data_IF_450251668524
#
_entry.id   IF_450251668524
#
_cell.length_a   1.000
_cell.length_b   1.000
_cell.length_c   1.000
_cell.angle_alpha   90.00
_cell.angle_beta   90.00
_cell.angle_gamma   90.00
#
_symmetry.space_group_name_H-M   'P 1'
#
loop_
_entity.id
_entity.type
_entity.pdbx_description
1 polymer ?
#
# COMPACT_ATOMS: atom_id res chain seq x y z
N UNK A 1 11.50 -2.05 -11.06
CA UNK A 1 11.92 -1.20 -11.74
C UNK A 1 13.49 -0.39 -10.85
N UNK A 2 13.60 -0.30 -9.27
CA UNK A 2 14.98 -0.72 -9.34
C UNK A 2 16.27 -1.42 -10.04
N UNK A 3 15.87 -2.57 -9.62
CA UNK A 3 16.81 -3.07 -11.03
C UNK A 3 16.83 -2.45 -11.83
N UNK A 4 16.10 -1.99 -12.80
CA UNK A 4 16.27 -1.29 -14.19
C UNK A 4 17.39 0.13 -13.80
N UNK A 5 17.38 0.77 -12.70
CA UNK A 5 18.22 2.13 -12.31
C UNK A 5 19.25 1.75 -12.56
N UNK A 6 19.84 0.86 -11.15
CA UNK A 6 20.58 -0.10 -11.08
C UNK A 6 21.62 -0.93 -12.37
N UNK A 7 20.55 -1.15 -13.07
CA UNK A 7 21.20 -1.51 -14.55
C UNK A 7 22.11 -0.68 -15.43
N UNK A 8 21.23 0.86 -14.56
CA UNK A 8 21.67 1.75 -15.79
C UNK A 8 22.99 2.46 -14.91
N UNK A 9 23.21 2.25 -13.80
CA UNK A 9 24.59 2.69 -12.87
C UNK A 9 24.51 3.94 -12.21
N UNK A 10 22.95 3.98 -11.79
CA UNK A 10 22.38 4.95 -10.58
C UNK A 10 23.00 4.90 -9.15
N UNK A 11 24.09 5.91 -8.70
CA UNK A 11 24.37 6.10 -7.06
C UNK A 11 23.15 6.12 -6.56
N UNK A 12 22.55 6.21 -5.04
CA UNK A 12 21.88 6.33 -3.84
C UNK A 12 21.96 8.38 -4.16
N UNK A 13 22.91 8.75 -4.16
CA UNK A 13 22.69 10.54 -4.55
C UNK A 13 22.08 10.90 -6.10
N UNK A 14 21.79 10.25 -6.95
CA UNK A 14 21.56 10.34 -8.06
C UNK A 14 20.36 10.09 -8.42
N UNK A 15 19.52 9.13 -6.87
CA UNK A 15 17.77 8.77 -7.12
C UNK A 15 17.80 9.65 -6.58
N UNK A 16 18.11 10.41 -5.22
CA UNK A 16 17.62 11.59 -4.85
C UNK A 16 17.16 12.77 -5.22
N UNK A 17 18.06 12.80 -6.05
CA UNK A 17 18.68 14.29 -6.57
C UNK A 17 17.19 14.26 -8.16
N UNK A 18 16.76 12.81 -8.67
CA UNK A 18 16.43 12.34 -9.60
C UNK A 18 15.03 12.99 -8.77
N UNK A 19 14.33 12.47 -8.08
CA UNK A 19 13.29 12.48 -7.34
C UNK A 19 12.69 13.86 -6.70
N UNK A 20 13.68 14.56 -6.42
CA UNK A 20 13.78 15.59 -5.96
C UNK A 20 13.61 17.38 -7.46
N UNK A 21 14.42 16.50 -8.51
CA UNK A 21 13.73 17.17 -9.89
C UNK A 21 12.83 16.93 -10.36
N UNK A 22 12.19 15.73 -10.33
CA UNK A 22 10.66 15.12 -10.55
C UNK A 22 9.81 16.36 -9.38
N UNK A 23 9.95 16.28 -8.05
CA UNK A 23 8.55 16.74 -7.22
C UNK A 23 8.77 18.39 -7.52
N UNK A 24 10.01 19.06 -8.18
CA UNK A 24 9.94 20.31 -8.97
C UNK A 24 8.97 20.63 -10.03
N UNK A 25 9.32 19.83 -10.72
CA UNK A 25 8.91 19.52 -11.92
C UNK A 25 7.17 19.76 -11.53
N UNK A 26 6.76 18.75 -10.85
CA UNK A 26 5.43 18.95 -10.29
C UNK A 26 4.75 20.00 -10.06
N UNK A 27 5.23 20.73 -8.97
CA UNK A 27 4.62 21.99 -8.34
C UNK A 27 4.97 23.15 -9.23
N UNK A 28 5.91 23.02 -10.40
CA UNK A 28 6.25 23.90 -11.26
C UNK A 28 4.85 24.38 -12.40
N UNK A 29 4.35 22.94 -12.64
CA UNK A 29 3.48 22.44 -14.10
C UNK A 29 2.04 22.92 -13.43
N UNK A 30 1.73 23.23 -12.02
CA UNK A 30 0.52 23.33 -11.17
C UNK A 30 -0.62 22.28 -12.20
N UNK A 31 -0.33 21.25 -11.73
CA UNK A 31 -1.35 19.80 -12.12
C UNK A 31 -2.13 19.50 -11.54
N UNK A 32 -3.81 19.33 -12.24
CA UNK A 32 -4.52 19.09 -11.13
C UNK A 32 -4.07 18.15 -10.44
N UNK A 33 -4.89 17.41 -8.86
CA UNK A 33 -4.73 16.45 -8.12
C UNK A 33 -4.81 15.06 -9.00
N UNK A 34 -5.86 15.19 -9.71
CA UNK A 34 -5.82 13.67 -10.62
C UNK A 34 -4.33 13.33 -11.51
N UNK A 35 -3.99 14.44 -12.41
CA UNK A 35 -2.82 14.56 -12.75
C UNK A 35 -1.43 14.16 -12.09
N UNK A 36 -1.36 14.96 -11.16
CA UNK A 36 -0.08 14.62 -9.57
C UNK A 36 -0.27 13.28 -9.35
N UNK A 37 -1.51 12.82 -9.16
CA UNK A 37 -1.28 11.41 -8.51
C UNK A 37 -1.13 10.10 -9.59
N UNK A 38 -1.59 10.77 -10.78
CA UNK A 38 -0.94 9.88 -11.61
C UNK A 38 0.33 9.47 -11.83
N UNK A 39 1.23 10.69 -11.89
CA UNK A 39 2.31 10.94 -12.41
C UNK A 39 3.40 10.55 -11.23
N UNK A 40 2.46 10.82 -10.09
CA UNK A 40 3.72 10.63 -8.56
C UNK A 40 3.75 8.89 -8.95
N UNK A 41 2.25 8.31 -8.97
CA UNK A 41 2.14 7.04 -8.66
C UNK A 41 2.80 6.19 -9.50
N UNK A 42 3.03 6.84 -11.23
CA UNK A 42 3.58 6.39 -11.48
C UNK A 42 5.19 6.11 -11.58
N UNK A 43 5.86 7.78 -11.19
CA UNK A 43 7.53 7.55 -10.74
C UNK A 43 7.59 6.67 -9.69
N UNK A 44 7.12 6.24 -8.64
CA UNK A 44 7.31 5.65 -7.74
C UNK A 44 7.36 3.86 -8.10
N UNK A 45 6.79 3.47 -8.95
CA UNK A 45 7.35 2.28 -9.50
C UNK A 45 8.77 1.89 -10.07
N UNK A 46 8.99 3.35 -10.51
CA UNK A 46 10.21 3.66 -11.31
C UNK A 46 11.29 3.84 -10.31
N UNK A 47 11.20 4.58 -9.24
CA UNK A 47 12.13 5.30 -8.48
C UNK A 47 11.74 5.12 -7.19
N UNK A 48 11.75 3.95 -6.20
CA UNK A 48 11.34 4.04 -4.72
C UNK A 48 12.96 4.27 -4.06
N UNK A 49 13.06 5.05 -3.52
CA UNK A 49 13.89 5.58 -1.98
C UNK A 49 13.65 4.52 -1.07
N UNK A 50 14.72 3.99 -0.74
CA UNK A 50 15.11 3.72 0.89
C UNK A 50 14.56 4.81 2.08
N UNK A 51 14.45 4.52 3.46
CA UNK A 51 14.15 4.97 3.94
C UNK A 51 15.36 6.47 4.46
N UNK A 52 16.60 5.72 4.31
CA UNK A 52 17.65 6.97 4.32
C UNK A 52 17.55 7.73 3.32
N UNK A 53 17.31 7.50 2.00
CA UNK A 53 17.36 8.16 0.61
C UNK A 53 16.38 9.19 0.79
N UNK A 54 15.26 9.06 0.88
CA UNK A 54 13.80 9.38 1.43
C UNK A 54 14.35 10.58 2.72
N UNK A 55 14.95 10.39 3.97
CA UNK A 55 15.52 11.21 4.60
C UNK A 55 16.30 12.46 4.17
N UNK A 56 17.31 11.87 3.07
CA UNK A 56 18.09 12.60 2.78
C UNK A 56 17.06 13.53 1.46
N UNK A 57 16.23 13.39 0.75
CA UNK A 57 15.64 14.04 0.25
C UNK A 57 14.83 15.16 0.79
N UNK A 58 14.40 14.35 1.98
CA UNK A 58 13.43 15.40 3.00
C UNK A 58 14.72 16.81 3.24
N UNK A 59 15.58 16.50 3.43
CA UNK A 59 17.07 17.24 4.17
C UNK A 59 17.36 18.11 2.98
N UNK A 60 17.50 17.84 1.51
CA UNK A 60 17.45 18.98 0.62
C UNK A 60 16.39 19.79 0.31
N UNK A 61 15.23 19.21 0.24
CA UNK A 61 14.46 19.94 0.23
C UNK A 61 14.46 21.21 1.43
N UNK A 62 14.92 20.89 2.30
CA UNK A 62 14.72 22.05 3.36
C UNK A 62 15.80 23.42 3.11
N UNK A 63 16.69 22.77 1.90
CA UNK A 63 17.73 23.39 1.82
C UNK A 63 17.50 24.33 0.56
N UNK A 64 16.25 23.72 -0.13
CA UNK A 64 15.62 24.98 -1.04
C UNK A 64 15.14 26.22 -1.13
N UNK A 65 15.07 27.33 -1.93
CA UNK A 65 14.46 28.25 -1.61
C UNK A 65 13.30 28.56 -1.01
N UNK A 66 12.39 29.35 -0.56
CA UNK A 66 11.19 29.44 0.83
C UNK A 66 9.95 28.61 -0.13
N UNK A 67 9.48 29.63 -1.05
CA UNK A 67 8.67 29.40 -2.08
C UNK A 67 9.07 28.08 -2.83
N UNK A 68 9.19 27.59 -3.26
CA UNK A 68 9.53 26.07 -3.75
C UNK A 68 9.39 24.89 -2.87
N UNK A 69 10.36 25.26 -1.99
CA UNK A 69 10.59 24.42 -0.63
C UNK A 69 9.40 23.90 0.15
N UNK A 70 8.43 24.92 0.56
CA UNK A 70 6.76 25.11 0.81
C UNK A 70 5.77 23.95 -0.09
N UNK A 71 5.83 24.29 -1.13
CA UNK A 71 5.28 23.39 -2.27
C UNK A 71 5.41 21.80 -2.18
N UNK A 72 7.00 22.00 -2.50
CA UNK A 72 7.65 20.52 -2.80
C UNK A 72 7.26 20.37 -1.14
N UNK A 73 7.34 20.33 -0.21
CA UNK A 73 7.46 20.02 1.49
C UNK A 73 5.79 19.42 1.41
N UNK A 74 4.45 20.09 1.10
CA UNK A 74 3.15 19.69 1.17
C UNK A 74 3.07 19.05 0.29
N UNK A 75 3.21 18.39 -0.60
CA UNK A 75 3.29 17.50 -1.69
C UNK A 75 3.88 16.44 -1.31
N UNK A 76 4.63 16.14 -0.73
CA UNK A 76 5.41 15.13 0.37
C UNK A 76 4.45 14.46 1.32
N UNK A 77 4.34 15.53 2.22
CA UNK A 77 3.47 14.99 3.12
C UNK A 77 1.94 14.55 3.27
N UNK A 78 1.60 15.43 1.58
CA UNK A 78 0.44 14.72 1.32
C UNK A 78 -0.41 13.30 1.10
N UNK A 79 0.95 12.97 0.21
CA UNK A 79 1.38 11.84 -0.70
C UNK A 79 1.29 10.87 0.63
N UNK A 80 2.31 10.77 1.70
CA UNK A 80 2.42 10.31 2.53
C UNK A 80 1.45 9.90 3.33
N UNK A 81 0.74 11.09 4.12
CA UNK A 81 -0.46 10.80 4.71
C UNK A 81 -1.32 9.79 4.04
N UNK A 82 -2.07 10.25 2.54
CA UNK A 82 -2.87 9.40 1.31
C UNK A 82 -1.76 8.02 1.85
N UNK A 83 -0.54 7.84 1.40
CA UNK A 83 -0.25 6.53 1.58
C UNK A 83 -0.57 6.13 3.06
N UNK A 84 -0.33 6.38 3.97
CA UNK A 84 -0.60 5.58 5.49
C UNK A 84 -2.46 4.91 5.62
N UNK A 85 -2.94 5.93 4.99
CA UNK A 85 -4.30 5.98 5.10
C UNK A 85 -4.68 4.57 4.12
N UNK A 86 -3.98 4.89 2.92
CA UNK A 86 -4.44 3.41 2.10
C UNK A 86 -4.06 2.16 2.60
N UNK A 87 -2.92 2.48 3.60
CA UNK A 87 -2.46 1.10 4.34
C UNK A 87 -3.02 0.35 4.92
N UNK A 88 -3.87 1.56 6.11
CA UNK A 88 -4.79 1.03 7.30
C UNK A 88 -5.90 0.57 6.85
N UNK A 89 -6.70 1.25 5.28
CA UNK A 89 -7.39 0.83 5.14
C UNK A 89 -7.60 -0.36 4.76
N UNK A 90 -6.20 -0.92 4.10
CA UNK A 90 -6.52 -1.78 3.15
C UNK A 90 -5.66 -3.41 4.20
N UNK A 91 -4.99 -2.99 5.39
CA UNK A 91 -4.99 -3.92 6.41
C UNK A 91 -6.10 -4.05 6.90
N UNK A 92 -6.96 -2.84 8.13
CA UNK A 92 -8.14 -3.38 8.01
C UNK A 92 -8.97 -4.27 7.47
N UNK A 93 -9.64 -4.02 6.01
CA UNK A 93 -10.11 -4.76 5.30
C UNK A 93 -9.57 -6.73 5.37
N UNK A 94 -8.47 -6.25 5.17
CA UNK A 94 -7.97 -7.66 4.94
C UNK A 94 -7.75 -8.84 6.27
N UNK A 95 -7.75 -7.86 7.41
CA UNK A 95 -7.51 -8.57 8.70
C UNK A 95 -9.16 -8.90 9.17
N UNK A 96 -9.95 -8.02 8.75
CA UNK A 96 -11.49 -8.23 8.53
C UNK A 96 -11.43 -9.48 8.14
N UNK A 97 -11.50 -10.09 6.98
CA UNK A 97 -11.94 -11.13 6.03
C UNK A 97 -10.89 -12.17 6.42
N UNK A 98 -9.48 -12.35 7.08
CA UNK A 98 -9.22 -12.76 7.10
C UNK A 98 -9.58 -13.58 8.95
N UNK A 99 -9.99 -13.12 9.51
CA UNK A 99 -10.85 -12.96 10.78
C UNK A 99 -11.99 -13.37 10.76
N UNK A 100 -12.79 -12.92 9.96
CA UNK A 100 -13.89 -13.87 9.33
C UNK A 100 -13.88 -15.04 8.89
N UNK A 101 -12.90 -15.29 8.14
CA UNK A 101 -12.33 -16.61 7.63
C UNK A 101 -12.25 -17.52 8.81
N UNK A 102 -11.39 -17.34 9.56
CA UNK A 102 -10.92 -17.90 11.03
C UNK A 102 -12.08 -18.42 11.49
N UNK A 103 -12.64 -17.17 11.88
CA UNK A 103 -14.08 -17.52 13.05
C UNK A 103 -15.04 -18.39 12.18
N UNK A 104 -15.09 -18.31 11.53
CA UNK A 104 -16.09 -19.35 10.29
C UNK A 104 -15.40 -20.80 10.12
N UNK A 105 -14.54 -21.17 9.78
CA UNK A 105 -13.38 -22.55 10.38
C UNK A 105 -13.69 -22.69 11.72
N UNK A 106 -13.18 -22.04 12.63
CA UNK A 106 -13.78 -22.60 13.87
C UNK A 106 -15.08 -22.70 14.69
N UNK A 107 -16.21 -22.22 13.80
CA UNK A 107 -17.60 -22.22 13.89
C UNK A 107 -18.14 -23.71 13.35
N UNK A 108 -17.31 -23.96 12.23
CA UNK A 108 -18.30 -24.87 11.50
C UNK A 108 -17.35 -26.55 12.09
N UNK A 109 -16.27 -26.15 12.65
CA UNK A 109 -15.65 -27.08 13.37
C UNK A 109 -15.86 -27.69 14.77
N UNK A 110 -16.25 -26.55 15.48
CA UNK A 110 -17.03 -26.64 16.90
C UNK A 110 -18.87 -27.24 16.62
N UNK A 111 -19.27 -27.05 15.69
CA UNK A 111 -20.66 -27.43 15.37
C UNK A 111 -20.82 -29.17 14.57
N UNK A 112 -19.92 -29.63 13.97
CA UNK A 112 -19.30 -31.14 13.51
C UNK A 112 -18.58 -31.49 15.00
N UNK A 113 -18.02 -31.25 15.65
CA UNK A 113 -17.44 -31.91 17.05
C UNK A 113 -18.66 -32.11 17.86
N UNK A 114 -19.69 -31.27 17.52
CA UNK A 114 -21.17 -31.94 18.20
C UNK A 114 -22.09 -32.91 17.38
N UNK A 115 -21.86 -33.10 16.86
CA UNK A 115 -22.39 -34.12 15.80
C UNK A 115 -22.91 -34.20 14.70
N UNK A 116 -23.18 -32.52 14.21
CA UNK A 116 -23.93 -32.12 13.09
C UNK A 116 -22.64 -32.63 11.97
N UNK A 117 -23.89 -32.66 10.95
CA UNK A 117 -23.45 -33.06 9.88
C UNK A 117 -23.40 -32.26 8.75
N UNK A 118 -22.33 -32.22 7.99
CA UNK A 118 -21.65 -30.91 6.80
C UNK A 118 -23.28 -30.39 6.30
N UNK A 119 -24.36 -31.14 5.84
CA UNK A 119 -25.87 -30.59 4.84
C UNK A 119 -25.75 -29.38 6.15
N UNK A 120 -26.41 -29.99 7.59
CA UNK A 120 -26.70 -29.68 8.59
C UNK A 120 -26.11 -28.43 8.63
N UNK A 121 -24.65 -28.37 9.13
CA UNK A 121 -23.79 -26.96 8.65
C UNK A 121 -24.02 -26.37 7.82
N UNK A 122 -23.80 -26.58 6.93
CA UNK A 122 -24.00 -26.24 5.32
C UNK A 122 -25.57 -24.95 5.94
N UNK A 123 -26.57 -25.25 5.74
CA UNK A 123 -27.84 -24.77 6.13
C UNK A 123 -27.75 -23.79 6.97
N UNK A 124 -27.05 -23.86 8.33
CA UNK A 124 -27.34 -23.37 9.44
C UNK A 124 -26.59 -22.13 9.15
N UNK A 125 -24.80 -22.02 8.30
CA UNK A 125 -23.91 -20.91 8.52
C UNK A 125 -24.54 -20.99 6.85
N UNK A 126 -25.48 -20.29 5.93
CA UNK A 126 -25.43 -20.74 4.57
C UNK A 126 -24.57 -20.70 3.82
N UNK A 127 -23.78 -21.74 3.70
CA UNK A 127 -22.63 -22.17 2.99
C UNK A 127 -22.90 -23.67 2.16
N UNK A 128 -22.08 -24.11 1.25
CA UNK A 128 -22.21 -24.78 0.20
C UNK A 128 -21.77 -26.06 0.92
N UNK A 129 -22.45 -27.48 1.06
CA UNK A 129 -21.80 -28.62 1.44
C UNK A 129 -20.22 -28.94 1.69
N UNK A 130 -19.83 -28.29 -0.06
CA UNK A 130 -18.54 -28.48 -0.38
C UNK A 130 -17.83 -27.23 0.30
N UNK A 131 -18.43 -26.02 0.47
CA UNK A 131 -17.54 -25.09 1.22
C UNK A 131 -17.50 -25.30 2.76
N UNK A 132 -18.51 -25.94 3.61
CA UNK A 132 -18.05 -26.84 4.92
C UNK A 132 -17.12 -28.05 4.52
N UNK A 133 -16.82 -28.84 4.00
CA UNK A 133 -16.30 -29.67 3.63
C UNK A 133 -14.70 -28.97 3.51
N UNK A 134 -14.60 -28.11 2.83
CA UNK A 134 -12.92 -27.78 2.45
C UNK A 134 -12.71 -26.81 4.09
N UNK A 135 -13.37 -25.97 4.83
CA UNK A 135 -13.28 -25.46 5.79
C UNK A 135 -12.68 -26.82 6.94
N UNK A 136 -13.17 -27.54 6.97
CA UNK A 136 -13.29 -29.33 7.60
C UNK A 136 -11.73 -30.17 7.58
N UNK A 137 -11.38 -30.16 6.70
CA UNK A 137 -10.28 -30.26 5.34
C UNK A 137 -8.94 -29.50 6.26
N UNK A 138 -9.00 -28.28 5.69
CA UNK A 138 -7.70 -27.44 5.88
C UNK A 138 -7.59 -27.44 6.96
#
# INVERSE_FOLDING_TARGET
AAALLSKMGYTESERVELKKQFLRMIVRMELDEAKQRLLIGFFETYVKLSDEEEQQLRNEVNEMETKEKEKVLELLISYEQKGIQKGIQKGKKEGLEEGFKQGMKHLVRNMSKKGMTPKEIAALVDLTEEEVHHLLES
#
